data_IF_193825967246
#
_entry.id   IF_193825967246
#
_cell.length_a   1.000
_cell.length_b   1.000
_cell.length_c   1.000
_cell.angle_alpha   90.00
_cell.angle_beta   90.00
_cell.angle_gamma   90.00
#
_symmetry.space_group_name_H-M   'P 1'
#
loop_
_entity.id
_entity.type
_entity.pdbx_description
1 polymer ?
#
# COMPACT_ATOMS: atom_id res chain seq x y z
N UNK A 1 -70.97 -21.90 33.46
CA UNK A 1 -70.73 -22.91 32.88
C UNK A 1 -69.27 -22.97 32.83
N UNK A 2 -68.79 -24.32 33.05
CA UNK A 2 -67.25 -24.50 32.74
C UNK A 2 -66.81 -24.43 31.20
N UNK A 3 -65.83 -23.98 30.73
CA UNK A 3 -65.42 -24.09 29.34
C UNK A 3 -65.15 -25.26 28.97
N UNK A 4 -65.36 -26.18 27.98
CA UNK A 4 -64.82 -27.65 27.80
C UNK A 4 -63.65 -27.24 27.22
N UNK A 5 -62.79 -28.45 28.23
CA UNK A 5 -61.28 -28.32 27.43
C UNK A 5 -60.64 -28.55 25.97
N UNK A 6 -61.81 -28.68 24.94
CA UNK A 6 -62.03 -28.73 23.35
C UNK A 6 -61.87 -27.36 22.99
N UNK A 7 -62.57 -26.53 23.65
CA UNK A 7 -62.66 -25.34 23.04
C UNK A 7 -61.25 -24.10 23.47
N UNK A 8 -60.79 -25.07 25.01
CA UNK A 8 -59.39 -24.72 25.67
C UNK A 8 -58.42 -24.34 24.50
N UNK A 9 -58.32 -25.77 24.23
CA UNK A 9 -57.55 -25.92 23.37
C UNK A 9 -57.14 -25.38 21.83
N UNK A 10 -58.56 -25.21 21.47
CA UNK A 10 -58.87 -24.68 19.78
C UNK A 10 -58.50 -23.51 19.71
N UNK A 11 -58.60 -22.54 21.18
CA UNK A 11 -58.60 -21.37 21.08
C UNK A 11 -56.62 -21.05 21.48
N UNK A 12 -56.05 -22.18 22.29
CA UNK A 12 -54.70 -22.14 22.36
C UNK A 12 -53.77 -22.44 21.03
N UNK A 13 -54.46 -23.11 20.40
CA UNK A 13 -53.57 -23.66 19.14
C UNK A 13 -53.73 -22.29 18.07
N UNK A 14 -54.99 -21.67 17.94
CA UNK A 14 -55.05 -20.22 17.47
C UNK A 14 -53.96 -19.33 17.88
N UNK A 15 -53.50 -19.18 19.16
CA UNK A 15 -52.84 -17.79 19.39
C UNK A 15 -51.26 -18.62 18.93
N UNK A 16 -51.35 -20.10 18.59
CA UNK A 16 -49.60 -20.54 18.21
C UNK A 16 -49.51 -20.53 16.92
N UNK A 17 -50.64 -20.39 16.14
CA UNK A 17 -50.75 -20.25 14.64
C UNK A 17 -50.54 -18.65 14.35
N UNK A 18 -51.19 -17.63 15.25
CA UNK A 18 -50.63 -15.85 15.11
C UNK A 18 -49.53 -15.60 15.67
N UNK A 19 -48.60 -16.40 15.96
CA UNK A 19 -47.30 -15.86 16.08
C UNK A 19 -46.83 -16.13 14.79
N UNK A 20 -47.00 -15.15 13.39
CA UNK A 20 -46.64 -15.26 12.50
C UNK A 20 -45.33 -15.30 12.18
N UNK A 21 -44.57 -15.21 11.03
CA UNK A 21 -43.16 -15.22 10.70
C UNK A 21 -42.14 -13.79 10.77
N UNK A 22 -42.83 -13.31 11.85
CA UNK A 22 -42.56 -11.96 12.19
C UNK A 22 -41.61 -11.53 13.51
N UNK A 23 -41.33 -12.97 14.16
CA UNK A 23 -40.10 -13.19 15.34
C UNK A 23 -39.08 -14.12 14.57
N UNK A 24 -38.85 -14.53 13.28
CA UNK A 24 -37.98 -15.40 12.70
C UNK A 24 -36.53 -13.84 12.70
N UNK A 25 -35.85 -13.18 14.13
CA UNK A 25 -34.99 -12.12 13.32
C UNK A 25 -33.76 -13.18 13.42
N UNK A 26 -33.57 -13.69 11.55
CA UNK A 26 -32.77 -14.21 11.15
C UNK A 26 -31.29 -13.31 11.39
N UNK A 27 -30.01 -13.46 11.52
CA UNK A 27 -28.89 -12.91 11.11
C UNK A 27 -28.74 -12.32 9.84
N UNK A 28 -28.02 -11.53 9.80
CA UNK A 28 -27.68 -10.87 8.62
C UNK A 28 -26.80 -12.02 7.84
N UNK A 29 -27.40 -11.89 6.19
CA UNK A 29 -26.78 -13.16 5.64
C UNK A 29 -25.37 -12.19 4.79
N UNK A 30 -24.01 -12.68 4.82
CA UNK A 30 -22.94 -12.57 4.54
C UNK A 30 -22.85 -12.36 2.76
N UNK A 31 -22.63 -11.66 1.98
CA UNK A 31 -22.37 -12.01 0.65
C UNK A 31 -20.81 -12.44 0.42
N UNK A 32 -19.83 -11.60 0.91
CA UNK A 32 -18.66 -12.02 0.18
C UNK A 32 -17.76 -11.55 1.76
N UNK A 33 -16.56 -12.20 2.41
CA UNK A 33 -15.54 -11.75 2.61
C UNK A 33 -13.96 -11.50 1.97
N UNK A 34 -13.65 -10.61 2.11
CA UNK A 34 -12.13 -10.41 1.19
C UNK A 34 -10.96 -9.58 1.74
N UNK A 35 -9.56 -10.41 2.01
CA UNK A 35 -8.84 -10.04 2.99
C UNK A 35 -7.43 -9.27 1.77
N UNK A 36 -7.10 -8.05 2.07
CA UNK A 36 -6.41 -7.72 1.48
C UNK A 36 -4.85 -7.71 1.85
N UNK A 37 -4.03 -8.27 2.06
CA UNK A 37 -2.71 -8.11 2.89
C UNK A 37 -1.56 -7.13 2.26
N UNK A 38 -1.19 -6.29 2.71
CA UNK A 38 0.02 -5.22 2.05
C UNK A 38 0.46 -4.46 3.11
N UNK A 39 2.20 -4.38 3.16
CA UNK A 39 3.13 -3.95 4.00
C UNK A 39 2.46 -2.79 4.78
N UNK A 40 1.76 -1.97 4.52
CA UNK A 40 1.31 -1.07 4.50
C UNK A 40 0.07 -1.11 5.81
N UNK A 41 -0.60 -1.51 5.56
CA UNK A 41 -2.14 -2.78 6.36
C UNK A 41 -2.26 -4.00 5.70
N UNK A 42 -3.46 -4.80 6.74
CA UNK A 42 -3.82 -5.38 6.25
C UNK A 42 -5.46 -4.91 6.14
N UNK A 43 -6.42 -4.99 5.06
CA UNK A 43 -7.56 -5.31 5.34
C UNK A 43 -8.41 -6.34 4.96
N UNK A 44 -9.58 -6.12 6.05
CA UNK A 44 -10.26 -7.23 6.12
C UNK A 44 -12.11 -6.80 5.82
N UNK A 45 -12.63 -6.95 4.65
CA UNK A 45 -13.77 -6.72 4.75
C UNK A 45 -14.82 -7.80 5.05
N UNK A 46 -15.94 -7.71 5.22
CA UNK A 46 -17.58 -8.46 5.55
C UNK A 46 -18.34 -7.47 4.80
N UNK A 47 -18.86 -8.18 3.77
CA UNK A 47 -19.97 -7.85 2.88
C UNK A 47 -21.07 -8.28 3.10
N UNK A 48 -22.12 -7.90 3.28
CA UNK A 48 -24.06 -8.09 3.88
C UNK A 48 -24.46 -7.77 3.45
N UNK A 49 -25.81 -8.26 3.29
CA UNK A 49 -27.46 -8.33 2.86
C UNK A 49 -27.80 -6.57 3.85
N UNK A 50 -27.21 -6.48 4.84
CA UNK A 50 -27.78 -5.32 6.03
C UNK A 50 -26.62 -4.77 6.71
N UNK A 51 -26.82 -3.41 7.31
CA UNK A 51 -25.89 -3.10 8.06
C UNK A 51 -24.98 -3.48 9.43
N UNK A 52 -23.96 -4.08 9.28
CA UNK A 52 -23.18 -4.31 10.47
C UNK A 52 -22.93 -3.36 11.65
N UNK A 53 -23.21 -3.25 12.86
CA UNK A 53 -22.85 -2.81 13.90
C UNK A 53 -21.50 -4.08 14.63
N UNK A 54 -20.22 -3.33 15.35
CA UNK A 54 -19.43 -4.00 15.38
C UNK A 54 -18.63 -3.27 16.92
N UNK A 55 -18.14 -4.25 17.97
CA UNK A 55 -17.50 -3.47 19.06
C UNK A 55 -16.05 -4.50 18.67
N UNK A 56 -15.01 -3.67 19.00
CA UNK A 56 -13.61 -3.94 18.91
C UNK A 56 -12.95 -3.48 20.38
N UNK A 57 -12.11 -4.41 20.81
CA UNK A 57 -11.40 -4.35 21.71
C UNK A 57 -9.27 -5.16 21.32
N UNK A 58 -8.85 -4.58 21.94
CA UNK A 58 -7.71 -5.25 22.11
C UNK A 58 -7.20 -6.32 23.23
N UNK A 59 -6.50 -7.67 22.66
CA UNK A 59 -6.34 -8.23 23.83
C UNK A 59 -4.83 -8.79 24.14
N UNK A 60 -4.29 -8.55 25.25
CA UNK A 60 -3.01 -8.99 25.11
C UNK A 60 -2.48 -10.25 25.68
N UNK A 61 -1.19 -10.93 24.98
CA UNK A 61 -0.38 -12.23 25.56
C UNK A 61 -1.78 -13.34 24.79
N UNK A 62 -1.05 -13.82 23.70
CA UNK A 62 -0.70 -13.16 22.36
C UNK A 62 -1.54 -11.96 22.17
N UNK A 63 -0.55 -10.91 21.45
CA UNK A 63 -1.54 -9.70 21.23
C UNK A 63 -2.31 -10.00 19.86
N UNK A 64 -3.89 -9.88 20.12
CA UNK A 64 -5.23 -9.86 19.27
C UNK A 64 -6.09 -8.75 19.26
N UNK A 65 -6.57 -8.71 18.20
CA UNK A 65 -7.82 -7.76 17.39
C UNK A 65 -9.09 -8.69 18.17
N UNK A 66 -9.77 -8.52 19.05
CA UNK A 66 -11.05 -8.84 19.18
C UNK A 66 -11.90 -7.82 18.48
N UNK A 67 -13.38 -8.43 17.68
CA UNK A 67 -14.38 -7.61 16.97
C UNK A 67 -15.83 -8.44 17.29
N UNK A 68 -16.89 -8.16 18.23
CA UNK A 68 -17.74 -8.68 18.17
C UNK A 68 -18.77 -7.67 17.23
N UNK A 69 -19.58 -8.51 16.09
CA UNK A 69 -20.49 -8.55 15.29
C UNK A 69 -21.65 -8.52 15.86
N UNK A 70 -22.52 -7.56 15.66
CA UNK A 70 -23.68 -7.71 15.98
C UNK A 70 -24.75 -7.71 15.16
N UNK A 71 -25.84 -8.36 15.09
CA UNK A 71 -26.84 -8.87 13.86
C UNK A 71 -26.38 -10.29 13.23
N UNK A 72 -25.30 -11.01 13.30
CA UNK A 72 -24.66 -11.99 12.74
C UNK A 72 -24.73 -13.42 13.10
N UNK A 73 -25.20 -14.95 12.06
CA UNK A 73 -24.78 -15.77 12.84
C UNK A 73 -23.64 -16.67 12.19
N UNK A 74 -22.92 -17.37 13.25
CA UNK A 74 -21.92 -17.94 12.65
C UNK A 74 -22.34 -19.29 11.72
N UNK A 75 -22.14 -18.34 10.12
CA UNK A 75 -22.09 -19.30 8.56
C UNK A 75 -20.65 -20.14 8.24
N UNK A 76 -20.85 -21.11 7.37
CA UNK A 76 -19.82 -21.34 6.79
C UNK A 76 -18.93 -20.40 6.03
N UNK A 77 -19.44 -19.57 5.67
CA UNK A 77 -18.80 -18.66 4.59
C UNK A 77 -17.89 -17.72 5.60
N UNK A 78 -18.08 -17.56 6.88
CA UNK A 78 -17.14 -16.72 8.06
C UNK A 78 -16.01 -18.04 8.43
N UNK A 79 -16.26 -18.85 8.12
CA UNK A 79 -15.29 -19.74 8.55
C UNK A 79 -14.65 -20.27 7.50
N UNK A 80 -15.07 -19.79 6.30
CA UNK A 80 -13.58 -19.87 5.25
C UNK A 80 -12.58 -18.48 5.25
N UNK A 81 -13.33 -17.44 6.27
CA UNK A 81 -12.61 -16.43 6.37
C UNK A 81 -10.91 -16.81 7.06
N UNK A 82 -11.24 -17.82 7.56
CA UNK A 82 -9.95 -18.25 8.32
C UNK A 82 -8.68 -18.76 7.22
N UNK A 83 -9.62 -19.25 6.21
CA UNK A 83 -8.92 -20.19 5.26
C UNK A 83 -8.44 -19.25 4.13
N UNK A 84 -8.76 -17.50 4.13
CA UNK A 84 -8.23 -16.94 3.24
C UNK A 84 -6.87 -15.67 3.87
N UNK A 85 -6.68 -15.93 5.11
CA UNK A 85 -5.80 -15.37 5.44
C UNK A 85 -4.38 -16.10 5.07
N UNK A 86 -3.54 -15.74 4.17
CA UNK A 86 -2.48 -16.15 3.72
C UNK A 86 -0.93 -16.19 4.83
N UNK A 87 -0.67 -17.41 5.18
CA UNK A 87 0.79 -17.09 5.74
C UNK A 87 1.71 -15.97 5.31
N UNK A 88 1.78 -15.81 4.30
CA UNK A 88 2.73 -13.96 4.01
C UNK A 88 1.89 -12.73 4.15
N UNK A 89 0.92 -12.92 4.96
CA UNK A 89 0.08 -11.69 5.40
C UNK A 89 1.46 -10.92 6.82
N UNK A 90 1.27 -9.63 6.81
CA UNK A 90 2.25 -9.40 7.32
C UNK A 90 2.02 -8.85 8.75
N UNK A 91 0.89 -8.71 9.16
CA UNK A 91 -0.01 -8.30 10.27
C UNK A 91 -0.78 -9.63 10.88
N UNK A 92 -1.63 -10.26 10.05
CA UNK A 92 -2.14 -11.83 10.62
C UNK A 92 -1.32 -12.67 10.60
N UNK A 93 -1.49 -13.25 11.56
CA UNK A 93 -0.70 -14.61 11.74
C UNK A 93 -2.16 -15.62 11.96
N UNK A 94 -3.08 -15.47 12.40
CA UNK A 94 -4.17 -16.49 11.58
C UNK A 94 -5.83 -15.52 12.21
N UNK A 95 -7.01 -16.58 12.25
CA UNK A 95 -8.34 -15.63 12.49
C UNK A 95 -9.06 -16.81 13.34
N UNK A 96 -9.66 -16.45 13.97
CA UNK A 96 -10.79 -17.38 14.58
C UNK A 96 -11.89 -16.89 14.61
N UNK A 97 -13.43 -17.62 14.48
CA UNK A 97 -14.78 -17.42 14.09
C UNK A 97 -15.49 -18.22 15.27
N UNK A 98 -16.16 -17.40 16.07
CA UNK A 98 -16.85 -17.64 17.07
C UNK A 98 -18.38 -17.98 17.18
N UNK A 99 -19.55 -18.01 17.32
CA UNK A 99 -20.79 -17.52 17.69
C UNK A 99 -19.82 -17.16 19.67
N UNK A 100 -20.45 -16.01 19.81
CA UNK A 100 -20.06 -15.57 21.13
C UNK A 100 -21.02 -15.32 22.29
N UNK A 101 -22.48 -14.63 21.48
CA UNK A 101 -24.14 -15.45 21.82
C UNK A 101 -24.98 -15.39 20.76
N UNK A 102 -26.16 -15.53 20.87
CA UNK A 102 -26.98 -15.00 20.01
C UNK A 102 -27.31 -13.98 19.15
N UNK A 103 -26.60 -14.03 17.84
CA UNK A 103 -26.61 -12.76 16.67
C UNK A 103 -25.56 -12.21 16.76
N UNK A 104 -24.01 -12.58 17.84
CA UNK A 104 -23.35 -11.90 17.63
C UNK A 104 -22.01 -12.48 17.65
N UNK A 105 -21.22 -12.62 16.75
CA UNK A 105 -20.43 -13.42 16.19
C UNK A 105 -19.13 -12.90 16.59
N UNK A 106 -18.48 -13.39 17.45
CA UNK A 106 -16.84 -12.89 17.56
C UNK A 106 -15.60 -13.79 16.67
N UNK A 107 -15.04 -12.35 16.35
CA UNK A 107 -13.93 -12.69 15.42
C UNK A 107 -12.76 -12.18 15.77
N UNK A 108 -11.76 -13.02 16.07
CA UNK A 108 -10.16 -12.63 16.85
C UNK A 108 -9.12 -13.09 15.75
N UNK A 109 -8.47 -12.01 15.47
CA UNK A 109 -7.22 -11.69 14.68
C UNK A 109 -6.12 -11.83 15.13
N UNK A 110 -5.88 -12.81 15.92
CA UNK A 110 -3.93 -13.05 16.14
C UNK A 110 -3.18 -12.24 15.13
N UNK A 111 -2.25 -11.38 15.95
CA UNK A 111 -1.55 -10.03 15.20
C UNK A 111 0.14 -11.38 15.50
N UNK A 112 0.75 -10.65 13.99
CA UNK A 112 2.00 -10.94 14.36
C UNK A 112 2.85 -9.62 15.00
N UNK A 113 2.46 -8.21 14.95
CA UNK A 113 2.49 -6.95 15.41
C UNK A 113 1.83 -6.15 15.93
N UNK A 114 2.40 -5.04 16.64
CA UNK A 114 1.59 -3.78 16.99
C UNK A 114 0.86 -3.43 15.98
N UNK A 115 -0.89 -3.29 16.27
CA UNK A 115 -1.58 -2.34 15.16
C UNK A 115 -2.38 -1.92 15.51
N UNK A 116 -2.73 -0.85 15.18
CA UNK A 116 -3.80 -0.29 15.62
C UNK A 116 -5.07 0.36 14.73
N UNK A 117 -5.93 -0.97 14.97
CA UNK A 117 -7.11 -1.38 14.20
C UNK A 117 -8.32 -0.17 14.07
N UNK A 118 -8.60 0.26 12.74
CA UNK A 118 -9.87 1.16 12.61
C UNK A 118 -10.71 0.12 11.99
N UNK A 119 -12.38 0.06 12.85
CA UNK A 119 -13.10 -0.03 12.07
C UNK A 119 -14.35 0.51 11.86
N UNK A 120 -14.76 0.50 10.88
CA UNK A 120 -16.05 1.53 10.42
C UNK A 120 -16.64 0.77 9.71
N UNK A 121 -17.98 0.91 9.07
CA UNK A 121 -18.80 0.61 7.90
C UNK A 121 -19.13 1.49 6.86
N UNK A 122 -19.39 0.93 5.78
CA UNK A 122 -19.88 1.69 4.28
C UNK A 122 -21.34 0.97 4.06
N UNK A 123 -21.56 2.43 3.34
CA UNK A 123 -23.11 2.14 2.72
C UNK A 123 -23.00 1.22 1.09
N UNK A 124 -23.72 0.88 0.99
CA UNK A 124 -24.07 0.15 -0.44
C UNK A 124 -23.48 1.28 -1.69
N UNK A 125 -22.91 0.40 -2.22
CA UNK A 125 -22.77 1.81 -3.30
C UNK A 125 -22.23 0.49 -4.74
N UNK A 126 -23.00 1.06 -5.62
CA UNK A 126 -22.86 0.57 -7.13
C UNK A 126 -23.22 -1.58 -7.08
N UNK A 127 -22.27 -2.30 -7.71
CA UNK A 127 -21.92 -3.70 -6.94
C UNK A 127 -21.96 -4.27 -5.74
N UNK A 128 -21.61 -3.81 -4.81
CA UNK A 128 -21.46 -3.78 -3.40
C UNK A 128 -22.29 -3.34 -2.47
N UNK A 129 -22.88 -4.28 -0.97
CA UNK A 129 -23.72 -4.38 -0.67
C UNK A 129 -23.09 -3.52 0.99
N UNK A 130 -23.32 -3.63 1.67
CA UNK A 130 -23.27 -2.95 3.12
C UNK A 130 -21.98 -3.87 3.41
N UNK A 131 -20.92 -2.98 3.83
CA UNK A 131 -19.18 -3.46 4.09
C UNK A 131 -19.18 -3.15 5.99
N UNK A 132 -18.55 -4.02 6.19
CA UNK A 132 -17.89 -3.89 7.85
C UNK A 132 -16.43 -3.80 7.10
N UNK A 133 -15.88 -2.97 7.47
CA UNK A 133 -14.03 -2.81 7.18
C UNK A 133 -13.21 -2.63 8.64
N UNK A 134 -12.41 -3.36 8.30
CA UNK A 134 -11.41 -3.16 9.43
C UNK A 134 -10.06 -3.67 8.87
N UNK A 135 -9.37 -2.40 9.21
CA UNK A 135 -8.12 -2.06 8.85
C UNK A 135 -7.09 -1.96 9.45
N UNK A 136 -5.67 -3.03 9.54
CA UNK A 136 -4.95 -2.80 10.52
C UNK A 136 -4.08 -2.32 10.25
N UNK A 137 -3.27 -1.25 10.51
CA UNK A 137 -2.38 -0.25 10.67
C UNK A 137 -0.95 -0.57 11.39
N UNK A 138 0.24 -0.47 11.04
CA UNK A 138 1.21 -0.66 12.45
C UNK A 138 1.40 0.30 13.11
N UNK A 139 1.23 0.11 14.42
CA UNK A 139 1.86 1.38 15.25
C UNK A 139 2.87 2.10 15.35
N UNK A 140 3.66 1.32 14.82
CA UNK A 140 5.11 2.11 14.21
C UNK A 140 5.20 2.09 12.60
N UNK A 141 4.77 3.20 12.24
CA UNK A 141 4.86 3.16 10.62
C UNK A 141 6.82 3.41 10.32
N UNK A 142 6.86 2.34 9.30
CA UNK A 142 8.90 2.86 9.59
C UNK A 142 8.81 4.16 8.26
N UNK A 143 10.11 4.76 8.33
CA UNK A 143 10.03 5.86 7.96
C UNK A 143 10.22 5.42 6.17
N UNK A 144 9.99 5.79 5.29
CA UNK A 144 9.81 6.08 4.32
C UNK A 144 10.34 6.45 3.01
N UNK A 145 11.02 7.70 3.89
CA UNK A 145 12.01 7.97 2.99
C UNK A 145 13.79 7.07 3.22
N UNK A 146 13.56 7.19 4.62
CA UNK A 146 15.10 6.42 4.50
C UNK A 146 15.05 4.97 3.94
N UNK A 147 13.70 4.14 3.64
CA UNK A 147 13.72 3.31 3.04
C UNK A 147 14.17 3.54 1.56
N UNK A 148 13.52 4.53 0.95
CA UNK A 148 13.95 5.14 -0.67
C UNK A 148 15.43 5.13 -0.77
N UNK A 149 15.95 5.91 0.36
CA UNK A 149 17.50 6.42 0.12
C UNK A 149 18.71 4.98 0.32
N UNK A 150 18.04 4.08 1.70
CA UNK A 150 18.58 2.62 1.64
C UNK A 150 18.14 2.19 0.26
N UNK A 151 17.45 1.85 -0.18
CA UNK A 151 17.21 0.82 -1.33
C UNK A 151 18.25 1.70 -2.65
N UNK A 152 18.40 2.53 -2.89
CA UNK A 152 19.49 3.31 -4.18
C UNK A 152 21.01 3.25 -3.64
N UNK A 153 21.16 3.44 -2.19
CA UNK A 153 21.73 3.15 -1.83
C UNK A 153 22.82 1.53 -1.62
N UNK A 154 22.16 0.34 -1.64
CA UNK A 154 22.33 -0.98 -1.86
C UNK A 154 21.76 -0.55 -3.39
N UNK A 155 21.32 -0.34 -4.35
CA UNK A 155 21.46 -0.38 -5.76
C UNK A 155 22.80 0.07 -6.22
N UNK A 156 22.87 1.26 -5.93
CA UNK A 156 23.94 1.91 -6.24
C UNK A 156 25.23 1.05 -5.78
N UNK A 157 25.94 0.06 -4.60
CA UNK A 157 26.46 -0.60 -4.24
C UNK A 157 26.12 -1.99 -5.16
N UNK A 158 25.52 -2.54 -5.30
CA UNK A 158 24.96 -3.52 -6.39
C UNK A 158 25.61 -3.28 -7.67
N UNK A 159 25.85 -2.16 -8.05
CA UNK A 159 26.14 -1.40 -9.53
C UNK A 159 27.58 -0.77 -10.03
N UNK A 160 28.61 -1.12 -8.24
CA UNK A 160 29.53 -0.72 -8.59
C UNK A 160 30.43 -1.97 -8.14
N UNK A 161 29.95 -3.00 -7.89
CA UNK A 161 30.59 -4.21 -7.10
C UNK A 161 31.17 -4.84 -9.06
N UNK A 162 30.58 -5.27 -10.12
CA UNK A 162 31.09 -5.17 -11.40
C UNK A 162 32.28 -4.56 -11.71
N UNK A 163 32.10 -3.27 -11.69
CA UNK A 163 33.40 -2.17 -11.78
C UNK A 163 34.71 -2.61 -11.19
N UNK A 164 34.74 -2.58 -9.35
CA UNK A 164 35.48 -2.83 -8.53
C UNK A 164 36.07 -4.25 -8.88
N UNK A 165 35.38 -5.38 -9.38
CA UNK A 165 35.86 -6.30 -9.56
C UNK A 165 37.30 -6.48 -11.03
N UNK A 166 36.58 -5.95 -11.92
CA UNK A 166 37.32 -5.13 -13.43
C UNK A 166 38.35 -4.35 -12.74
N UNK A 167 38.22 -3.11 -11.81
CA UNK A 167 39.41 -2.70 -11.83
C UNK A 167 40.54 -3.19 -11.12
N UNK A 168 39.91 -3.94 -10.01
CA UNK A 168 40.64 -4.59 -9.06
C UNK A 168 41.75 -5.78 -9.98
N UNK A 169 40.95 -6.13 -10.83
CA UNK A 169 41.49 -7.39 -12.18
C UNK A 169 42.07 -6.49 -12.85
N UNK A 170 42.30 -5.63 -13.44
CA UNK A 170 43.08 -4.48 -14.00
C UNK A 170 44.61 -4.01 -13.16
N UNK A 171 44.35 -3.85 -12.29
CA UNK A 171 45.54 -3.62 -11.17
C UNK A 171 46.49 -4.31 -10.85
N UNK A 172 45.43 -5.77 -10.44
CA UNK A 172 46.47 -6.99 -10.15
C UNK A 172 47.17 -7.44 -11.79
N UNK A 173 46.59 -7.35 -12.79
CA UNK A 173 47.63 -8.09 -13.75
C UNK A 173 48.39 -6.69 -14.60
N UNK A 174 48.42 -5.41 -14.03
CA UNK A 174 49.32 -4.34 -13.89
C UNK A 174 50.42 -4.62 -12.89
N UNK A 175 49.80 -5.06 -11.65
CA UNK A 175 51.00 -5.54 -10.50
C UNK A 175 52.54 -6.79 -11.33
N UNK A 176 51.07 -7.55 -11.63
CA UNK A 176 52.01 -8.87 -12.54
C UNK A 176 52.90 -8.60 -13.47
N UNK A 177 52.36 -7.41 -14.50
CA UNK A 177 53.14 -7.54 -15.38
C UNK A 177 54.61 -6.71 -14.84
N UNK A 178 54.48 -6.08 -13.97
CA UNK A 178 55.62 -4.88 -13.55
C UNK A 178 56.57 -5.49 -12.80
N UNK A 179 55.60 -6.94 -11.99
CA UNK A 179 56.86 -7.43 -11.08
C UNK A 179 57.42 -8.43 -12.07
N UNK A 180 56.84 -8.35 -13.70
CA UNK A 180 57.50 -9.59 -14.73
C UNK A 180 58.93 -8.64 -15.15
N UNK A 181 58.54 -7.55 -15.33
CA UNK A 181 59.83 -6.84 -15.91
C UNK A 181 60.75 -6.35 -15.21
N UNK A 182 60.33 -6.36 -13.38
CA UNK A 182 61.42 -5.86 -12.53
C UNK A 182 62.09 -6.96 -11.54
N UNK A 183 62.56 -7.82 -12.54
CA UNK A 183 63.31 -8.79 -12.03
C UNK A 183 65.26 -8.15 -12.19
N UNK A 184 65.59 -7.86 -10.72
CA UNK A 184 66.98 -8.60 -10.41
C UNK A 184 66.99 -7.87 -8.96
N UNK A 185 67.21 -8.57 -7.83
CA UNK A 185 67.44 -7.93 -6.76
C UNK A 185 66.87 -8.57 -5.13
N UNK A 186 67.64 -10.25 -5.06
CA UNK A 186 67.76 -10.68 -4.01
C UNK A 186 66.76 -11.57 -3.11
N UNK A 187 66.79 -13.15 -2.65
CA UNK A 187 65.60 -13.62 -1.65
C UNK A 187 66.87 -13.40 -0.50
N UNK A 188 65.68 -13.44 0.78
CA UNK A 188 66.08 -14.59 1.62
C UNK A 188 64.78 -15.62 2.21
N UNK A 189 64.92 -16.50 2.64
CA UNK A 189 64.08 -17.34 3.00
C UNK A 189 64.21 -17.45 4.74
N UNK A 190 63.24 -17.27 6.07
CA UNK A 190 63.08 -17.89 6.88
C UNK A 190 61.30 -17.78 7.69
N UNK A 191 60.79 -18.63 8.03
CA UNK A 191 59.78 -18.59 8.52
C UNK A 191 59.59 -18.38 10.32
N UNK A 192 59.32 -17.65 10.74
CA UNK A 192 59.19 -17.68 12.61
C UNK A 192 57.35 -17.42 12.59
N UNK A 193 56.79 -17.86 13.29
CA UNK A 193 55.39 -17.60 14.08
C UNK A 193 55.50 -16.57 15.14
N UNK A 194 54.67 -16.06 14.72
CA UNK A 194 54.41 -15.35 16.24
C UNK A 194 52.32 -14.73 15.85
N UNK A 195 51.96 -14.44 16.88
CA UNK A 195 50.48 -14.40 17.20
C UNK A 195 49.79 -12.79 16.32
N UNK A 196 48.66 -13.17 15.15
CA UNK A 196 47.71 -12.45 14.50
C UNK A 196 47.59 -11.27 15.05
N UNK A 197 48.24 -10.04 15.26
CA UNK A 197 47.40 -8.61 15.71
C UNK A 197 45.70 -8.56 15.53
N UNK A 198 45.05 -8.77 16.49
CA UNK A 198 43.65 -8.59 16.49
C UNK A 198 43.52 -7.39 15.96
N UNK A 199 42.19 -7.42 14.84
CA UNK A 199 42.69 -6.13 14.38
C UNK A 199 41.30 -5.12 15.38
N UNK A 200 41.40 -3.74 15.75
CA UNK A 200 40.92 -3.44 16.98
C UNK A 200 39.13 -3.45 16.11
N UNK A 201 38.41 -3.89 16.84
CA UNK A 201 36.81 -3.92 16.63
C UNK A 201 36.85 -2.62 16.60
N UNK A 202 36.41 -2.30 15.07
CA UNK A 202 35.71 -1.21 14.72
C UNK A 202 34.61 -0.85 15.85
N UNK A 203 34.68 0.62 16.83
CA UNK A 203 33.89 0.79 17.29
C UNK A 203 32.61 1.11 16.30
N UNK A 204 31.64 0.79 17.17
CA UNK A 204 30.16 1.63 16.59
C UNK A 204 30.50 2.89 16.55
N UNK A 205 30.20 3.36 14.74
CA UNK A 205 30.28 4.36 14.25
C UNK A 205 28.92 5.56 15.16
N UNK A 206 29.07 6.32 15.83
CA UNK A 206 27.98 7.08 16.06
C UNK A 206 27.05 7.37 15.78
N UNK A 207 25.91 7.14 15.78
CA UNK A 207 24.36 7.28 14.87
C UNK A 207 24.26 8.50 14.35
N UNK A 208 24.93 9.50 14.55
CA UNK A 208 24.51 10.70 13.63
C UNK A 208 25.42 11.02 12.20
N UNK A 209 26.23 10.08 12.33
CA UNK A 209 27.19 10.72 10.79
C UNK A 209 25.98 10.01 9.53
N UNK A 210 25.41 8.57 9.96
CA UNK A 210 24.75 8.17 8.87
C UNK A 210 23.71 8.79 8.51
N UNK A 211 22.76 9.63 9.40
CA UNK A 211 21.90 10.31 8.88
C UNK A 211 22.11 11.84 8.42
N UNK A 212 23.18 12.26 8.38
CA UNK A 212 23.56 13.38 8.12
C UNK A 212 23.64 13.51 6.67
N UNK A 213 24.71 11.62 6.31
CA UNK A 213 25.00 11.65 5.04
C UNK A 213 23.30 10.97 3.96
N UNK A 214 22.82 10.03 4.78
CA UNK A 214 21.23 9.91 4.24
C UNK A 214 20.44 11.06 3.90
N UNK A 215 20.83 12.22 4.75
CA UNK A 215 19.79 13.60 4.35
C UNK A 215 20.62 14.35 3.20
N UNK A 216 21.84 14.28 3.06
CA UNK A 216 22.44 14.68 1.45
C UNK A 216 22.56 14.21 0.72
N UNK A 217 22.11 12.87 0.39
CA UNK A 217 21.46 11.69 -0.23
C UNK A 217 20.27 11.95 -0.54
N UNK A 218 19.60 12.30 0.63
CA UNK A 218 17.82 12.53 0.01
C UNK A 218 17.82 13.72 -0.78
N UNK A 219 18.50 15.11 -0.45
CA UNK A 219 18.35 16.59 -0.81
C UNK A 219 18.96 16.54 -2.11
N UNK A 220 19.70 15.67 -2.47
CA UNK A 220 19.95 15.63 -4.29
C UNK A 220 19.40 14.38 -4.98
N UNK A 221 18.05 13.72 -4.39
CA UNK A 221 17.99 12.86 -4.80
C UNK A 221 16.49 13.34 -5.36
N UNK A 222 16.06 13.41 -6.60
CA UNK A 222 14.35 13.75 -7.48
C UNK A 222 13.52 12.08 -7.03
N UNK A 223 12.46 12.60 -6.13
CA UNK A 223 11.52 11.65 -5.60
C UNK A 223 10.72 12.05 -6.66
N UNK A 224 10.28 10.69 -7.35
CA UNK A 224 8.79 10.58 -8.40
C UNK A 224 8.19 9.91 -7.71
N UNK A 225 6.94 10.72 -6.64
CA UNK A 225 5.67 9.86 -6.28
C UNK A 225 4.77 8.80 -7.54
N UNK A 226 4.46 7.32 -7.63
CA UNK A 226 3.91 7.12 -8.57
C UNK A 226 2.55 6.63 -7.76
N UNK A 227 1.56 6.93 -8.37
CA UNK A 227 0.18 6.86 -7.79
C UNK A 227 -1.07 5.86 -8.67
N UNK A 228 -0.35 4.80 -8.68
CA UNK A 228 -1.30 3.63 -9.52
C UNK A 228 -3.20 3.83 -9.02
N UNK A 229 -3.57 4.48 -9.95
CA UNK A 229 -5.00 4.64 -9.30
C UNK A 229 -6.00 3.11 -9.00
N UNK A 230 -6.92 3.29 -8.25
CA UNK A 230 -7.95 2.18 -7.61
C UNK A 230 -6.53 0.60 -6.94
N UNK A 231 -8.00 -0.12 -6.79
CA UNK A 231 -6.85 -1.29 -6.11
C UNK A 231 -7.40 -1.78 -5.10
N UNK A 232 -7.25 -2.98 -4.51
CA UNK A 232 -8.23 -4.04 -3.85
C UNK A 232 -9.41 -4.07 -4.26
N UNK A 233 -10.13 -3.35 -3.25
CA UNK A 233 -11.88 -3.11 -3.61
C UNK A 233 -12.21 -2.51 -4.72
N UNK A 234 -11.18 -1.63 -4.63
CA UNK A 234 -11.91 -0.77 -6.06
C UNK A 234 -10.92 -1.57 -7.17
N UNK A 235 -11.58 -1.87 -7.88
CA UNK A 235 -11.31 -2.51 -9.56
C UNK A 235 -11.34 -1.31 -10.48
N UNK A 236 -11.69 -0.09 -10.42
CA UNK A 236 -11.66 1.16 -11.24
C UNK A 236 -12.28 0.64 -12.64
N UNK A 237 -12.14 0.74 -13.92
CA UNK A 237 -13.24 0.92 -14.88
C UNK A 237 -12.34 -0.43 -15.54
N UNK A 238 -14.09 -1.15 -15.70
CA UNK A 238 -13.84 -2.86 -16.13
C UNK A 238 -13.77 -2.64 -17.26
N UNK A 239 -13.06 -2.62 -18.37
CA UNK A 239 -12.98 -2.95 -20.05
C UNK A 239 -14.12 -3.68 -20.45
N UNK A 240 -14.54 -4.25 -21.99
CA UNK A 240 -15.38 -5.24 -22.56
C UNK A 240 -14.91 -6.38 -22.15
N UNK A 241 -13.49 -7.04 -22.24
CA UNK A 241 -13.00 -8.06 -22.11
C UNK A 241 -13.04 -8.07 -20.75
N UNK A 242 -13.06 -7.83 -19.49
CA UNK A 242 -13.59 -8.00 -18.38
C UNK A 242 -11.98 -7.40 -17.49
N UNK A 243 -10.88 -6.78 -18.32
CA UNK A 243 -10.00 -5.66 -18.48
C UNK A 243 -10.09 -4.70 -16.66
N UNK A 244 -9.45 -4.91 -15.91
CA UNK A 244 -9.81 -4.07 -14.53
C UNK A 244 -8.60 -3.03 -14.87
N UNK A 245 -8.84 -1.74 -14.49
CA UNK A 245 -8.32 -0.52 -14.31
C UNK A 245 -7.25 -0.82 -13.85
N UNK A 246 -7.02 -0.81 -12.44
CA UNK A 246 -6.30 -1.27 -11.10
C UNK A 246 -5.48 -2.41 -11.54
N UNK A 247 -5.17 -2.95 -12.56
CA UNK A 247 -4.44 -4.21 -12.94
C UNK A 247 -3.47 -3.74 -13.42
N UNK A 248 -3.95 -2.66 -14.73
CA UNK A 248 -3.54 -2.38 -15.77
C UNK A 248 -2.59 -1.21 -15.53
N UNK A 249 -3.09 -0.13 -14.46
CA UNK A 249 -2.34 0.98 -14.12
C UNK A 249 -1.02 0.91 -12.95
N UNK A 250 -1.60 -0.40 -12.22
CA UNK A 250 -0.28 -0.82 -11.02
C UNK A 250 1.05 -1.57 -12.39
N UNK A 251 0.75 -2.48 -13.09
CA UNK A 251 2.10 -3.17 -14.33
C UNK A 251 2.48 -1.79 -14.75
N UNK A 252 1.78 -0.51 -15.52
CA UNK A 252 2.10 0.61 -15.75
C UNK A 252 3.53 1.25 -15.03
N UNK A 253 2.91 1.56 -13.53
CA UNK A 253 3.04 1.71 -12.45
C UNK A 253 4.75 1.53 -12.47
N UNK A 254 4.94 0.13 -12.12
CA UNK A 254 5.89 -0.66 -11.82
C UNK A 254 6.67 -0.52 -12.96
N UNK A 255 6.46 -0.69 -14.28
CA UNK A 255 7.27 -0.32 -15.25
C UNK A 255 7.78 0.94 -15.14
N UNK A 256 7.06 2.03 -15.28
CA UNK A 256 7.63 3.24 -14.61
C UNK A 256 8.56 3.43 -13.97
N UNK A 257 8.57 2.87 -12.69
CA UNK A 257 9.28 2.62 -11.29
C UNK A 257 10.53 2.23 -11.70
N UNK A 258 10.87 0.92 -12.42
CA UNK A 258 12.05 0.04 -12.78
C UNK A 258 12.78 1.34 -13.87
N UNK A 259 12.08 1.97 -14.62
CA UNK A 259 12.94 3.26 -15.35
C UNK A 259 13.26 4.43 -14.62
N UNK A 260 12.38 5.15 -14.31
CA UNK A 260 12.92 5.95 -12.37
C UNK A 260 13.90 5.62 -12.13
N UNK A 261 13.85 4.42 -11.40
CA UNK A 261 15.25 3.61 -10.88
C UNK A 261 16.65 3.26 -11.61
N UNK A 262 16.20 3.40 -12.80
CA UNK A 262 17.87 3.19 -13.12
C UNK A 262 18.36 4.89 -13.63
N UNK A 263 17.71 5.74 -13.13
CA UNK A 263 18.50 7.20 -13.50
C UNK A 263 18.95 7.27 -12.49
N UNK A 264 20.48 7.90 -12.17
CA UNK A 264 21.18 7.71 -10.84
C UNK A 264 21.27 8.65 -10.23
N UNK A 265 20.38 9.89 -10.65
CA UNK A 265 19.84 10.40 -9.01
C UNK A 265 17.97 10.81 -9.24
N UNK A 266 17.67 9.88 -9.48
CA UNK A 266 16.15 9.79 -9.39
C UNK A 266 15.53 8.61 -8.27
N UNK A 267 14.51 8.65 -7.75
CA UNK A 267 13.74 7.48 -6.89
C UNK A 267 12.55 7.76 -6.90
N UNK A 268 11.60 6.14 -7.32
CA UNK A 268 10.24 6.22 -7.72
C UNK A 268 9.69 6.00 -6.38
N UNK A 269 8.82 6.26 -5.49
CA UNK A 269 8.59 5.72 -4.60
C UNK A 269 6.13 5.95 -5.04
N UNK A 270 6.18 4.12 -4.74
CA UNK A 270 4.68 4.11 -5.06
C UNK A 270 3.51 4.32 -4.14
N UNK A 271 2.52 4.93 -4.17
CA UNK A 271 1.38 4.95 -3.14
C UNK A 271 0.74 3.41 -2.93
N UNK A 272 1.22 2.72 -3.86
CA UNK A 272 0.84 0.93 -3.77
C UNK A 272 1.74 0.76 -4.76
N UNK A 273 2.30 -1.29 -4.25
CA UNK A 273 3.04 -1.96 -5.18
C UNK A 273 2.55 -3.00 -5.26
N UNK A 274 1.20 -3.64 -4.87
CA UNK A 274 0.35 -4.20 -4.69
C UNK A 274 -1.03 -4.01 -4.98
N UNK A 275 -2.10 -5.31 -5.13
CA UNK A 275 -3.32 -5.48 -4.92
C UNK A 275 -4.27 -4.68 -4.01
N UNK A 276 -3.89 -3.63 -3.22
CA UNK A 276 -4.50 -3.16 -2.11
C UNK A 276 -5.45 -1.37 -1.96
N UNK A 277 -6.20 -1.50 -1.82
CA UNK A 277 -6.51 -0.09 -2.13
C UNK A 277 -5.80 0.76 -1.11
N UNK A 278 -5.75 2.06 -1.83
CA UNK A 278 -5.23 3.32 -0.49
C UNK A 278 -6.03 4.72 -0.83
N UNK A 279 -6.46 5.11 0.11
CA UNK A 279 -7.98 6.76 0.35
C UNK A 279 -6.64 7.39 -0.07
N UNK A 280 -7.92 8.35 -0.63
CA UNK A 280 -7.53 9.60 -1.54
C UNK A 280 -6.38 9.98 -1.05
N UNK A 281 -6.92 10.72 0.34
CA UNK A 281 -5.70 11.55 1.16
C UNK A 281 -4.70 10.49 1.71
N UNK A 282 -4.10 9.08 2.18
CA UNK A 282 -3.55 8.46 2.12
C UNK A 282 -2.30 8.86 1.27
N UNK A 283 -3.17 8.66 -0.32
CA UNK A 283 -2.23 8.81 -1.36
C UNK A 283 -1.28 9.95 -1.42
N UNK A 284 -1.82 10.86 -1.22
CA UNK A 284 -1.30 12.66 -1.21
C UNK A 284 -0.30 12.61 0.28
N UNK A 285 -1.09 11.84 1.36
CA UNK A 285 -0.23 11.73 2.26
C UNK A 285 1.32 11.34 2.64
N UNK A 286 1.62 9.97 1.62
CA UNK A 286 3.17 9.35 1.62
C UNK A 286 3.28 9.89 0.53
N UNK A 287 3.14 10.70 -0.66
CA UNK A 287 3.92 11.55 -1.21
C UNK A 287 4.75 12.82 -0.27
N UNK A 288 3.90 13.51 0.41
CA UNK A 288 4.35 14.32 0.92
C UNK A 288 5.81 13.83 2.31
N UNK A 289 5.32 12.77 3.10
CA UNK A 289 6.11 12.62 3.69
C UNK A 289 7.66 11.96 3.03
N UNK A 290 7.64 11.41 1.97
CA UNK A 290 9.03 11.48 1.16
C UNK A 290 9.24 12.33 0.57
N UNK A 291 8.55 14.01 0.70
CA UNK A 291 8.96 15.14 0.03
C UNK A 291 9.15 15.08 -1.41
N UNK A 292 8.07 14.05 -1.74
CA UNK A 292 8.67 14.24 -3.64
C UNK A 292 7.82 15.16 -4.40
N UNK A 293 8.91 15.71 -5.28
CA UNK A 293 9.19 16.90 -5.97
C UNK A 293 8.84 16.69 -7.12
N UNK A 294 8.04 15.43 -7.53
CA UNK A 294 6.41 14.95 -8.87
C UNK A 294 5.64 13.65 -7.99
N UNK A 295 4.03 14.78 -8.43
CA UNK A 295 3.31 13.12 -8.02
C UNK A 295 2.73 13.17 -9.46
N UNK A 296 2.26 11.55 -9.84
CA UNK A 296 2.43 11.11 -10.97
C UNK A 296 0.90 10.39 -10.52
N UNK A 297 -0.32 10.47 -11.02
CA UNK A 297 -1.28 9.49 -10.80
C UNK A 297 -1.40 9.16 -12.23
N UNK A 298 -2.07 7.63 -12.03
CA UNK A 298 -1.97 6.68 -13.15
C UNK A 298 -3.38 5.81 -13.44
N UNK A 299 -4.12 6.55 -14.41
CA UNK A 299 -5.46 6.40 -14.40
C UNK A 299 -5.49 5.65 -15.92
N UNK A 300 -6.42 4.71 -16.49
CA UNK A 300 -7.28 4.14 -17.26
C UNK A 300 -8.77 4.25 -17.06
N UNK A 301 -8.90 5.62 -17.08
CA UNK A 301 -10.80 5.65 -17.36
C UNK A 301 -11.61 5.11 -18.07
N UNK A 302 -12.60 5.03 -18.34
CA UNK A 302 -13.63 4.93 -19.51
C UNK A 302 -14.40 6.15 -19.45
N UNK A 303 -15.00 5.84 -20.80
CA UNK A 303 -15.50 7.17 -21.30
C UNK A 303 -16.91 7.06 -21.75
N UNK A 304 -18.34 7.19 -21.91
CA UNK A 304 -19.01 6.81 -22.74
C UNK A 304 -19.41 7.24 -24.13
N UNK A 305 -18.37 8.00 -24.49
CA UNK A 305 -18.27 9.16 -25.60
C UNK A 305 -16.84 8.04 -26.33
N UNK A 306 -17.04 8.50 -27.89
CA UNK A 306 -15.78 7.40 -28.45
C UNK A 306 -14.35 7.83 -28.17
N UNK A 307 -13.95 8.60 -27.35
CA UNK A 307 -12.79 9.43 -27.39
C UNK A 307 -11.94 8.25 -26.87
N UNK A 308 -11.07 8.18 -27.47
CA UNK A 308 -9.70 7.33 -27.35
C UNK A 308 -8.66 8.43 -27.20
N UNK A 309 -8.44 8.31 -25.87
CA UNK A 309 -6.93 9.99 -25.62
C UNK A 309 -6.15 9.52 -24.85
N UNK A 310 -4.89 9.77 -24.70
CA UNK A 310 -4.45 9.75 -23.52
C UNK A 310 -4.39 11.66 -23.05
N UNK A 311 -5.75 11.55 -22.37
CA UNK A 311 -6.07 13.20 -21.33
C UNK A 311 -4.62 13.08 -20.00
N UNK A 312 -4.04 14.51 -20.38
CA UNK A 312 -3.11 14.72 -19.27
C UNK A 312 -3.98 16.04 -18.26
N UNK A 313 -4.19 15.47 -17.27
CA UNK A 313 -5.24 16.48 -16.10
C UNK A 313 -3.75 16.55 -15.12
N UNK A 314 -3.44 18.45 -15.22
CA UNK A 314 -3.26 19.35 -14.00
C UNK A 314 -4.05 20.23 -13.08
N UNK A 315 -3.58 20.07 -11.70
CA UNK A 315 -4.35 20.85 -10.53
C UNK A 315 -4.81 22.38 -11.33
N UNK A 316 -5.80 22.50 -11.43
CA UNK A 316 -6.26 24.53 -11.47
C UNK A 316 -6.45 24.78 -9.86
N UNK A 317 -5.85 25.75 -9.81
CA UNK A 317 -6.17 27.02 -8.77
C UNK A 317 -7.26 27.59 -8.48
N UNK A 318 -7.77 27.21 -9.24
CA UNK A 318 -8.90 28.38 -9.42
C UNK A 318 -10.27 27.15 -9.27
N UNK A 319 -10.11 26.52 -8.55
CA UNK A 319 -11.57 25.74 -8.42
C UNK A 319 -11.58 24.55 -7.01
N UNK A 320 -11.05 25.08 -5.93
CA UNK A 320 -10.65 25.16 -4.67
C UNK A 320 -11.83 25.83 -3.77
N UNK A 321 -12.17 25.18 -3.09
CA UNK A 321 -12.68 26.00 -2.07
C UNK A 321 -11.37 26.86 -1.09
N UNK A 322 -11.97 27.65 -0.49
CA UNK A 322 -10.67 28.52 -0.21
C UNK A 322 -9.82 27.88 0.99
N UNK A 323 -10.15 27.33 1.84
CA UNK A 323 -8.88 26.29 2.60
C UNK A 323 -7.88 26.05 2.14
N UNK A 324 -7.79 26.04 0.28
CA UNK A 324 -6.89 25.06 -0.38
C UNK A 324 -5.56 26.26 -0.82
N UNK A 325 -6.43 27.34 -0.63
CA UNK A 325 -5.05 28.45 -1.02
C UNK A 325 -4.09 28.42 -0.61
N UNK A 326 -3.84 27.86 0.65
CA UNK A 326 -2.58 28.02 1.27
C UNK A 326 -1.55 27.15 0.95
N UNK A 327 -1.88 26.21 0.48
CA UNK A 327 -0.96 24.94 0.06
C UNK A 327 -0.35 25.39 -1.20
N UNK A 328 0.97 26.45 -1.09
CA UNK A 328 1.45 27.31 -2.00
C UNK A 328 3.04 26.37 -2.78
N UNK A 329 2.66 25.46 -4.15
CA UNK A 329 3.90 24.59 -4.77
C UNK A 329 4.59 25.75 -5.03
N UNK A 330 5.74 26.52 -4.27
CA UNK A 330 6.58 27.46 -4.55
C UNK A 330 7.56 26.59 -6.48
N UNK A 331 6.57 26.89 -7.56
CA UNK A 331 7.91 26.94 -8.24
C UNK A 331 9.49 27.52 -8.00
N UNK A 332 10.33 26.79 -7.81
CA UNK A 332 11.39 27.40 -7.98
C UNK A 332 11.72 27.78 -9.87
N UNK A 333 11.85 28.97 -9.65
CA UNK A 333 12.31 29.42 -11.02
C UNK A 333 13.56 29.46 -11.27
N UNK A 334 13.65 28.48 -12.58
CA UNK A 334 15.47 28.60 -12.90
C UNK A 334 15.05 29.97 -14.24
N UNK A 335 16.01 31.04 -14.52
CA UNK A 335 16.11 31.53 -15.68
C UNK A 335 16.36 30.55 -16.68
N UNK A 336 15.20 30.50 -18.16
CA UNK A 336 16.33 30.06 -19.65
C UNK A 336 17.27 30.87 -19.86
N UNK A 337 18.60 30.73 -20.66
CA UNK A 337 19.55 31.19 -21.15
C UNK A 337 18.50 30.84 -22.55
N UNK A 338 18.68 31.58 -23.16
CA UNK A 338 18.13 32.22 -24.71
C UNK A 338 19.14 30.91 -25.65
N UNK A 339 18.08 30.74 -27.07
CA UNK A 339 18.60 30.28 -27.98
C UNK A 339 17.20 31.24 -28.59
N UNK A 340 17.70 32.49 -29.50
CA UNK A 340 17.04 32.89 -30.31
C UNK A 340 16.49 31.98 -31.77
N UNK A 341 15.17 32.23 -32.54
CA UNK A 341 14.30 31.80 -33.25
C UNK A 341 14.94 32.08 -34.51
N UNK A 342 13.81 31.77 -35.85
CA UNK A 342 12.92 32.96 -36.25
C UNK A 342 11.52 32.46 -36.67
N UNK A 343 10.68 33.34 -36.53
CA UNK A 343 9.17 33.31 -36.54
C UNK A 343 8.83 32.78 -37.92
N UNK A 344 7.76 32.27 -37.73
CA UNK A 344 6.46 32.57 -38.67
C UNK A 344 5.10 31.95 -37.67
N UNK A 345 4.30 33.30 -38.06
CA UNK A 345 2.61 33.15 -38.02
C UNK A 345 1.80 31.97 -36.86
N UNK A 346 1.27 33.14 -36.19
CA UNK A 346 -0.22 33.19 -35.27
C UNK A 346 -0.88 31.93 -35.83
N UNK A 347 -1.41 30.93 -35.29
CA UNK A 347 -2.84 30.75 -35.80
C UNK A 347 -3.42 30.30 -34.48
N UNK A 348 -4.63 30.99 -33.85
CA UNK A 348 -5.48 30.94 -32.57
C UNK A 348 -5.69 29.37 -32.15
N UNK A 349 -6.13 29.47 -30.55
CA UNK A 349 -5.90 28.02 -30.29
C UNK A 349 -7.55 28.00 -29.87
N UNK A 350 -8.09 26.42 -29.96
CA UNK A 350 -9.15 26.26 -29.81
C UNK A 350 -9.43 26.15 -28.15
N UNK A 351 -10.47 26.36 -27.92
CA UNK A 351 -11.21 26.12 -27.11
C UNK A 351 -10.91 24.77 -25.54
N UNK A 352 -10.44 25.35 -23.99
CA UNK A 352 -10.60 24.16 -23.54
C UNK A 352 -12.64 23.93 -23.23
N UNK A 353 -12.47 22.94 -23.11
CA UNK A 353 -13.98 21.97 -22.83
C UNK A 353 -13.60 21.77 -21.12
N UNK A 354 -14.70 21.64 -19.97
CA UNK A 354 -14.82 21.46 -18.71
C UNK A 354 -14.42 20.26 -18.65
N UNK A 355 -14.15 19.45 -18.39
CA UNK A 355 -14.58 18.32 -17.40
C UNK A 355 -15.36 18.60 -16.29
N UNK A 356 -16.28 18.13 -16.49
CA UNK A 356 -17.52 18.04 -15.44
C UNK A 356 -17.55 16.41 -14.78
N UNK A 357 -17.29 16.48 -13.16
CA UNK A 357 -17.34 15.08 -12.39
C UNK A 357 -16.69 14.36 -12.22
#
# INVERSE_FOLDING_TARGET
MKPSRRRLLQRAGSVVLLLGTRELAFGASIVAVRVWPAADYTRVTIESDTALAAKHFMAENPQRVVIDVEGLELSPELREVVGKVKAGDPFISGVRVGQNQPRVVRLVIDLKQPTAPQVFTLDPVAAYRHRLVFDLYPTAERDPLLALVQEKVYADRAAAEPSDRAASAVNDALGDFIGQMGGHGNKPAASATGPLPVPPVAGSEPPSAGAAAAKRIAERLVIVALDPGHGGEDPGAIGPTGLREKDVVLQVAQRLRARINEQPNMRAMMTRDADFFVPLNERVRKARRVQADLFISIHADASSSRMRAVPRCSRSASAAPPAWRRAGWRRRRTPPTWWAAPTSRARTPPSRAPCST
#
